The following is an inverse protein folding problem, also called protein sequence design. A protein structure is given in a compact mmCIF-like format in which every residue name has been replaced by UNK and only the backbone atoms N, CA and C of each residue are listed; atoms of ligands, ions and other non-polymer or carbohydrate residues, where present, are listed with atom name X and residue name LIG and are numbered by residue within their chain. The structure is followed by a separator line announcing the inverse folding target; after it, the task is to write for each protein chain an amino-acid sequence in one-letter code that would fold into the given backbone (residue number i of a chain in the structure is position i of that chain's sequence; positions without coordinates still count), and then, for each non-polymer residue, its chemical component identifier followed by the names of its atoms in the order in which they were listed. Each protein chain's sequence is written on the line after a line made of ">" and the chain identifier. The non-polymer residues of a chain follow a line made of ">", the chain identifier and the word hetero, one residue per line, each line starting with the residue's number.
data_IF_724477876033
#
_entry.id   IF_724477876033
#
_cell.length_a   1.000
_cell.length_b   1.000
_cell.length_c   1.000
_cell.angle_alpha   90.00
_cell.angle_beta   90.00
_cell.angle_gamma   90.00
#
_symmetry.space_group_name_H-M   'P 1'
#
loop_
_entity.id
_entity.type
_entity.pdbx_description
1 polymer ?
#
# COMPACT_ATOMS: atom_id res chain seq x y z
N UNK A 1 3.88 18.42 -3.42
CA UNK A 1 3.06 17.49 -4.04
C UNK A 1 2.79 16.73 -2.77
N UNK A 2 0.86 16.26 -3.21
CA UNK A 2 0.52 15.18 -1.82
C UNK A 2 -0.12 14.01 -2.70
N UNK A 3 0.50 12.77 -2.08
CA UNK A 3 0.33 11.94 -1.95
C UNK A 3 -1.55 11.03 -1.13
N UNK A 4 -1.97 10.32 -1.58
CA UNK A 4 -3.00 9.81 -0.74
C UNK A 4 -2.55 8.28 -1.20
N UNK A 5 -2.70 7.54 0.25
CA UNK A 5 -2.33 6.08 0.63
C UNK A 5 -3.97 5.68 1.20
N UNK A 6 -4.15 4.41 -0.06
CA UNK A 6 -5.45 3.85 0.21
C UNK A 6 -5.26 2.63 0.10
N UNK A 7 -6.34 2.41 1.63
CA UNK A 7 -5.99 0.84 1.73
C UNK A 7 -7.39 0.19 1.36
N UNK A 8 -7.00 -1.20 0.62
CA UNK A 8 -8.47 -1.62 0.21
C UNK A 8 -8.30 -3.35 0.38
N UNK A 9 -9.78 -3.50 0.86
CA UNK A 9 -9.74 -4.93 1.05
C UNK A 9 -11.02 -4.94 -0.03
N UNK A 10 -10.90 -6.58 -1.08
CA UNK A 10 -12.15 -6.44 -2.16
C UNK A 10 -12.40 -5.39 -3.06
N UNK A 11 -11.21 -4.52 -3.35
CA UNK A 11 -11.51 -3.35 -4.21
C UNK A 11 -12.61 -2.12 -3.48
N UNK A 12 -12.94 -2.60 -1.72
CA UNK A 12 -13.19 -0.96 -1.46
C UNK A 12 -11.92 -0.79 -0.18
N UNK A 13 -12.22 0.90 -0.36
CA UNK A 13 -10.81 1.46 0.31
C UNK A 13 -11.63 1.30 2.08
N UNK A 14 -10.89 0.71 2.80
CA UNK A 14 -11.15 0.56 4.30
C UNK A 14 -10.47 1.70 5.17
N UNK A 15 -9.15 2.30 4.26
CA UNK A 15 -8.76 3.52 4.94
C UNK A 15 -8.11 4.46 3.99
N UNK A 16 -7.44 5.88 4.31
CA UNK A 16 -7.20 6.38 3.54
C UNK A 16 -6.57 7.57 3.91
N UNK A 17 -5.55 8.19 4.20
CA UNK A 17 -4.98 9.16 4.17
C UNK A 17 -3.92 9.90 2.95
N UNK A 18 -4.03 10.87 3.56
CA UNK A 18 -3.79 12.24 2.75
C UNK A 18 -1.79 12.77 3.32
N UNK A 19 -0.85 12.69 1.98
CA UNK A 19 0.51 13.01 2.62
C UNK A 19 1.05 13.71 1.93
N UNK A 20 1.34 15.16 2.71
CA UNK A 20 2.02 16.06 2.23
C UNK A 20 3.85 15.83 1.95
N UNK A 21 3.77 16.08 0.61
CA UNK A 21 5.78 16.50 0.31
C UNK A 21 6.44 15.42 0.04
N UNK A 22 6.53 13.97 -0.13
CA UNK A 22 7.20 13.00 -0.68
C UNK A 22 7.04 11.88 -0.96
N UNK A 23 7.10 11.35 -1.90
CA UNK A 23 6.73 10.03 -2.33
C UNK A 23 7.11 8.98 -1.72
N UNK A 24 8.56 8.96 -1.35
CA UNK A 24 9.31 7.93 -0.58
C UNK A 24 8.50 7.34 0.62
N UNK A 25 7.90 9.31 1.71
CA UNK A 25 7.74 8.94 2.73
C UNK A 25 6.36 8.23 2.96
N UNK A 26 5.56 8.90 1.77
CA UNK A 26 3.94 8.18 1.41
C UNK A 26 4.03 6.64 1.45
N UNK A 27 5.26 6.18 0.51
CA UNK A 27 4.76 4.77 0.56
C UNK A 27 5.80 3.99 1.81
N UNK A 28 6.96 4.74 2.57
CA UNK A 28 7.41 3.91 3.17
C UNK A 28 5.67 4.02 4.86
N UNK A 29 5.23 4.93 4.82
CA UNK A 29 4.34 5.09 5.53
C UNK A 29 3.25 4.29 5.48
N UNK A 30 2.82 3.75 3.91
CA UNK A 30 1.76 2.99 3.82
C UNK A 30 2.36 1.44 4.01
N UNK A 31 3.22 1.31 4.02
CA UNK A 31 3.82 -0.16 4.22
C UNK A 31 3.86 -0.68 5.77
N UNK A 32 4.41 0.99 6.96
CA UNK A 32 4.49 0.67 8.17
C UNK A 32 2.95 0.47 8.26
N UNK A 33 2.34 1.13 7.54
CA UNK A 33 0.72 1.22 8.45
C UNK A 33 -0.30 -0.54 7.86
N UNK A 34 0.52 -0.85 6.76
CA UNK A 34 -0.31 -1.99 6.12
C UNK A 34 -0.47 -3.39 7.15
N UNK A 35 0.14 -3.75 7.88
CA UNK A 35 0.24 -4.97 8.69
C UNK A 35 -1.07 -4.44 9.86
N UNK A 36 -1.05 -3.13 10.54
CA UNK A 36 -2.14 -3.00 11.40
C UNK A 36 -3.67 -2.69 10.40
N UNK A 37 -3.68 -2.08 9.22
CA UNK A 37 -4.71 -1.89 8.29
C UNK A 37 -5.19 -3.61 7.86
N UNK A 38 -4.63 -4.11 7.49
CA UNK A 38 -4.50 -5.37 7.57
C UNK A 38 -5.25 -6.31 8.72
N UNK A 39 -4.60 -6.13 9.63
CA UNK A 39 -5.47 -6.88 11.19
C UNK A 39 -6.53 -6.61 11.64
N UNK A 40 -6.91 -4.92 11.91
CA UNK A 40 -7.83 -4.15 11.70
C UNK A 40 -8.93 -3.88 11.25
N UNK A 41 -8.65 -3.94 9.52
CA UNK A 41 -9.82 -3.45 8.63
C UNK A 41 -10.05 -4.76 7.91
N UNK A 42 -9.08 -5.84 7.97
CA UNK A 42 -8.95 -6.54 6.55
C UNK A 42 -8.28 -6.64 5.35
N UNK A 43 -7.65 -4.96 5.20
CA UNK A 43 -7.47 -4.49 3.97
C UNK A 43 -5.88 -5.76 2.86
N UNK A 44 -6.36 -5.96 2.16
CA UNK A 44 -5.82 -7.07 1.35
C UNK A 44 -4.49 -6.39 0.45
N UNK A 45 -4.67 -5.22 0.11
CA UNK A 45 -3.57 -4.36 -0.26
C UNK A 45 -4.12 -2.39 -0.21
N UNK A 46 -2.56 -2.24 -0.58
CA UNK A 46 -2.54 -0.12 -0.52
C UNK A 46 -2.13 0.18 -1.53
N UNK A 47 -2.49 0.81 -1.83
CA UNK A 47 -1.82 1.76 -2.98
C UNK A 47 -1.54 3.35 -2.50
N UNK A 48 -0.44 4.31 -2.95
CA UNK A 48 0.03 5.22 -3.47
C UNK A 48 -0.61 6.19 -3.96
N UNK A 49 -1.28 7.04 -3.92
CA UNK A 49 -2.09 7.74 -5.59
C UNK A 49 -1.59 8.96 -5.07
N UNK A 50 -0.95 9.44 -6.67
CA UNK A 50 -0.18 11.38 -6.81
C UNK A 50 -1.89 11.80 -6.89
N UNK A 51 -1.60 12.81 -5.44
CA UNK A 51 -3.25 13.83 -5.77
C UNK A 51 -3.51 14.93 -7.18
N UNK A 52 -2.21 14.88 -7.22
CA UNK A 52 -2.20 16.07 -8.95
C UNK A 52 -2.55 15.20 -10.26
N UNK A 53 -2.09 14.08 -10.58
CA UNK A 53 -2.13 13.49 -11.40
C UNK A 53 -3.38 12.09 -11.73
N UNK A 54 -4.06 12.08 -10.24
CA UNK A 54 -4.78 10.48 -9.85
C UNK A 54 -4.03 9.51 -10.09
N UNK A 55 -2.91 9.11 -11.06
CA UNK A 55 -1.86 7.87 -11.34
C UNK A 55 -1.60 7.34 -9.57
N UNK A 56 -1.81 6.38 -9.37
CA UNK A 56 -1.09 4.76 -8.64
C UNK A 56 0.27 5.14 -9.20
N UNK A 57 1.04 5.57 -7.98
CA UNK A 57 3.05 5.61 -8.09
C UNK A 57 3.40 4.44 -7.71
N UNK A 58 2.43 3.94 -6.41
CA UNK A 58 2.74 2.09 -5.48
C UNK A 58 1.76 1.48 -5.53
N UNK A 59 1.64 0.23 -5.35
CA UNK A 59 0.63 -0.57 -5.31
C UNK A 59 1.13 -1.85 -4.45
N UNK A 60 0.82 -2.17 -3.05
CA UNK A 60 0.99 -3.29 -2.84
C UNK A 60 -0.28 -4.37 -2.80
N UNK A 61 -0.20 -5.74 -2.98
CA UNK A 61 -1.18 -6.23 -2.95
C UNK A 61 -0.82 -7.67 -2.07
N UNK A 62 -1.47 -7.95 -0.91
CA UNK A 62 -0.96 -9.22 -0.25
C UNK A 62 -1.23 -10.72 -1.48
N UNK A 63 -1.73 -11.06 -2.60
CA UNK A 63 -1.26 -11.73 -3.46
C UNK A 63 -0.27 -12.05 -3.99
N UNK A 64 0.74 -11.02 -3.79
CA UNK A 64 1.86 -11.94 -4.18
C UNK A 64 2.89 -11.42 -2.93
N UNK A 65 2.42 -11.73 -1.92
CA UNK A 65 3.25 -12.15 -0.67
C UNK A 65 2.95 -13.70 -0.56
N UNK A 66 3.94 -14.34 0.03
CA UNK A 66 4.28 -15.83 0.08
C UNK A 66 4.16 -15.94 1.68
N UNK A 67 3.56 -17.36 1.63
CA UNK A 67 3.09 -17.68 3.23
C UNK A 67 3.72 -16.93 4.22
N UNK A 68 5.58 -17.02 4.16
CA UNK A 68 6.26 -16.38 5.39
C UNK A 68 6.21 -14.54 5.09
N UNK A 69 6.00 -14.09 4.47
CA UNK A 69 5.63 -12.67 4.34
C UNK A 69 4.26 -12.21 4.94
N UNK A 70 3.36 -13.14 4.55
CA UNK A 70 1.44 -13.13 5.28
C UNK A 70 1.85 -12.89 6.59
N UNK A 71 3.17 -14.21 7.35
CA UNK A 71 2.88 -14.73 8.72
C UNK A 71 3.71 -12.84 9.36
N UNK A 72 4.70 -12.36 8.58
CA UNK A 72 5.20 -11.54 9.02
C UNK A 72 4.24 -9.90 9.09
N UNK A 73 3.59 -9.89 8.00
CA UNK A 73 2.32 -8.85 8.19
C UNK A 73 1.15 -9.34 9.26
N UNK A 74 1.00 -10.83 9.06
CA UNK A 74 -0.05 -10.33 10.29
C UNK A 74 0.65 -10.85 11.59
N UNK A 75 2.20 -10.51 11.97
CA UNK A 75 2.91 -10.39 13.56
C UNK A 75 3.21 -8.73 13.30
N UNK A 76 2.46 -8.07 12.31
CA UNK A 76 2.62 -6.52 12.55
C UNK A 76 3.81 -5.88 12.03
N UNK A 77 4.82 -6.74 11.16
CA UNK A 77 6.09 -6.71 10.51
C UNK A 77 5.80 -6.34 9.09
N UNK A 78 6.44 -4.91 8.74
CA UNK A 78 6.27 -4.34 7.13
C UNK A 78 6.91 -5.25 6.30
N UNK A 79 6.22 -5.46 5.28
CA UNK A 79 6.29 -6.59 4.23
C UNK A 79 7.98 -6.32 3.77
N UNK A 80 8.69 -7.06 3.56
CA UNK A 80 10.22 -6.96 3.05
C UNK A 80 10.07 -7.40 0.99
N UNK A 81 11.13 -6.89 0.94
CA UNK A 81 11.71 -7.39 -0.53
C UNK A 81 10.52 -6.75 -1.83
N UNK A 82 9.33 -5.36 -1.21
CA UNK A 82 8.15 -4.96 -2.65
C UNK A 82 9.15 -4.12 -3.18
N UNK A 83 9.64 -5.12 -4.70
CA UNK A 83 9.78 -4.29 -5.85
C UNK A 83 8.94 -3.55 -6.12
N UNK A 84 9.03 -2.30 -6.42
CA UNK A 84 8.37 -0.90 -7.23
C UNK A 84 7.83 -1.83 -8.68
N UNK A 85 6.80 -1.99 -8.09
CA UNK A 85 6.43 -2.91 -9.76
C UNK A 85 5.42 -1.23 -10.50
N UNK A 86 6.55 -0.75 -10.85
CA UNK A 86 6.40 0.01 -12.17
C UNK A 86 5.92 -0.53 -13.31
N UNK A 87 4.84 -0.96 -13.43
CA UNK A 87 3.87 -1.25 -14.63
C UNK A 87 3.03 -0.06 -14.76
N UNK A 88 3.73 0.21 -16.48
CA UNK A 88 2.36 1.40 -16.64
C UNK A 88 1.09 0.15 -17.36
N UNK A 89 -0.14 0.37 -17.00
CA UNK A 89 -0.70 -0.39 -17.51
C UNK A 89 -1.53 0.46 -18.84
N UNK A 90 -0.98 0.29 -19.56
CA UNK A 90 -1.72 0.27 -20.76
C UNK A 90 -2.10 -0.68 -21.87
N UNK A 91 -2.99 -1.34 -21.89
CA UNK A 91 -3.85 -1.75 -22.87
C UNK A 91 -5.23 -0.90 -23.43
#
# INVERSE_FOLDING_TARGET
>A
MAYRIEFLKDHRVVAAKLWPRSLEAATAHALAQYPRQHTRNGATSVSVICERTGMVVFAFRDEHCGPTERRRIASGLAPHGIGLSTAPQLH
#
